data_IF_800548429256
#
_entry.id   IF_800548429256
#
_cell.length_a   1.000
_cell.length_b   1.000
_cell.length_c   1.000
_cell.angle_alpha   90.00
_cell.angle_beta   90.00
_cell.angle_gamma   90.00
#
_symmetry.space_group_name_H-M   'P 1'
#
loop_
_entity.id
_entity.type
_entity.pdbx_description
1 polymer ?
#
# COMPACT_ATOMS: atom_id res chain seq x y z
N UNK A 1 14.09 9.17 -15.27
CA UNK A 1 12.89 8.82 -15.11
C UNK A 1 12.19 9.47 -15.36
N UNK A 2 10.63 8.81 -16.17
CA UNK A 2 9.53 9.24 -16.12
C UNK A 2 8.62 9.30 -14.49
N UNK A 3 7.89 10.25 -14.56
CA UNK A 3 7.16 10.21 -13.31
C UNK A 3 6.68 9.30 -12.66
N UNK A 4 5.44 8.68 -13.93
CA UNK A 4 4.93 7.26 -13.62
C UNK A 4 5.87 5.77 -13.29
N UNK A 5 7.03 5.94 -13.55
CA UNK A 5 7.94 5.10 -13.25
C UNK A 5 8.37 5.13 -11.57
N UNK A 6 8.77 6.16 -11.15
CA UNK A 6 8.99 6.82 -10.45
C UNK A 6 7.80 6.18 -9.00
N UNK A 7 6.61 6.65 -9.16
CA UNK A 7 5.49 6.52 -9.06
C UNK A 7 4.96 4.85 -8.99
N UNK A 8 4.94 3.70 -9.73
CA UNK A 8 5.41 2.59 -9.80
C UNK A 8 6.36 2.10 -8.81
N UNK A 9 7.42 2.81 -9.29
CA UNK A 9 8.70 2.05 -8.06
C UNK A 9 8.37 2.43 -6.70
N UNK A 10 7.82 3.34 -6.35
CA UNK A 10 7.49 3.61 -5.12
C UNK A 10 6.11 2.86 -4.36
N UNK A 11 5.29 2.48 -5.32
CA UNK A 11 4.63 1.58 -4.77
C UNK A 11 5.07 0.33 -4.52
N UNK A 12 5.89 -0.13 -5.12
CA UNK A 12 6.51 -1.19 -5.34
C UNK A 12 7.32 -1.61 -4.42
N UNK A 13 7.83 -0.56 -3.95
CA UNK A 13 8.66 -0.79 -2.76
C UNK A 13 8.02 -0.86 -1.45
N UNK A 14 6.65 -0.05 -1.61
CA UNK A 14 6.13 -0.07 0.16
C UNK A 14 5.20 -1.07 -0.21
N UNK A 15 4.55 -2.01 -1.44
CA UNK A 15 3.59 -2.65 -1.01
C UNK A 15 3.94 -4.00 -1.00
N UNK A 16 5.45 -3.84 -1.66
CA UNK A 16 5.84 -5.74 -1.64
C UNK A 16 6.29 -6.04 0.01
N UNK A 17 6.81 -5.34 1.06
CA UNK A 17 6.54 -5.43 2.44
C UNK A 17 5.74 -5.37 3.50
N UNK A 18 4.70 -4.93 2.47
CA UNK A 18 2.73 -5.00 3.28
C UNK A 18 2.13 -6.68 2.49
N UNK A 19 2.26 -6.60 1.13
CA UNK A 19 1.74 -7.95 0.98
C UNK A 19 2.56 -8.91 1.79
N UNK A 20 3.63 -9.38 1.59
CA UNK A 20 4.58 -10.00 2.45
C UNK A 20 3.98 -10.23 4.01
N UNK A 21 3.69 -9.21 4.43
CA UNK A 21 2.94 -9.27 6.13
C UNK A 21 1.47 -9.59 5.72
N UNK A 22 1.00 -9.53 5.05
CA UNK A 22 -0.12 -10.01 5.27
C UNK A 22 -0.37 -11.36 4.32
N UNK A 23 0.02 -11.77 3.34
CA UNK A 23 0.25 -13.35 3.18
C UNK A 23 0.55 -14.03 4.42
N UNK A 24 1.79 -13.58 5.04
CA UNK A 24 2.94 -14.92 5.80
C UNK A 24 2.24 -14.34 7.09
N UNK A 25 2.14 -12.87 7.39
CA UNK A 25 1.75 -12.96 8.85
C UNK A 25 0.12 -11.91 9.58
N UNK A 26 -0.50 -12.63 8.32
CA UNK A 26 -1.76 -12.09 8.59
C UNK A 26 -2.60 -12.15 9.85
N UNK A 27 -1.96 -13.46 11.15
CA UNK A 27 -2.88 -13.28 12.45
C UNK A 27 -2.35 -11.93 12.84
N UNK A 28 -1.12 -11.37 12.60
CA UNK A 28 -0.52 -10.36 13.77
C UNK A 28 -1.23 -9.06 12.57
N UNK A 29 -1.61 -9.41 11.75
CA UNK A 29 -2.14 -8.15 10.95
C UNK A 29 -3.37 -8.03 11.60
N UNK A 30 -4.07 -8.96 12.00
CA UNK A 30 -5.46 -8.74 12.95
C UNK A 30 -5.23 -8.12 14.27
N UNK A 31 -4.66 -8.72 14.75
CA UNK A 31 -4.10 -8.05 16.10
C UNK A 31 -5.29 -8.32 17.08
N UNK A 32 -5.69 -9.45 17.04
CA UNK A 32 -6.78 -10.05 17.76
C UNK A 32 -5.99 -11.25 18.48
N UNK A 33 -6.09 -11.52 19.86
CA UNK A 33 -5.59 -13.04 20.12
C UNK A 33 -6.14 -14.13 19.70
N UNK A 34 -7.28 -14.77 19.15
CA UNK A 34 -7.36 -15.76 18.55
C UNK A 34 -8.76 -15.37 17.27
N UNK A 35 -7.86 -14.83 16.18
CA UNK A 35 -8.71 -14.55 14.99
C UNK A 35 -9.46 -15.78 14.13
N UNK A 36 -10.82 -15.69 14.12
CA UNK A 36 -11.18 -16.88 13.11
C UNK A 36 -10.10 -17.59 12.03
N UNK A 37 -10.32 -18.38 11.73
CA UNK A 37 -9.81 -18.92 10.77
C UNK A 37 -10.23 -17.87 9.08
N UNK A 38 -11.56 -18.26 8.99
CA UNK A 38 -11.92 -16.97 7.94
C UNK A 38 -10.97 -15.67 7.54
N UNK A 39 -11.20 -15.16 8.67
CA UNK A 39 -10.51 -13.68 8.53
C UNK A 39 -8.90 -13.73 8.45
N UNK A 40 -8.39 -14.95 8.99
CA UNK A 40 -7.31 -15.02 8.80
C UNK A 40 -7.28 -15.38 6.91
N UNK A 41 -8.06 -16.24 6.52
CA UNK A 41 -7.79 -16.33 5.03
C UNK A 41 -8.16 -14.93 4.08
N UNK A 42 -9.00 -14.16 4.22
CA UNK A 42 -9.53 -12.90 4.09
C UNK A 42 -8.36 -11.75 4.07
N UNK A 43 -7.77 -11.88 4.53
CA UNK A 43 -6.34 -10.98 5.08
C UNK A 43 -5.33 -11.68 4.21
N UNK A 44 -4.98 -12.96 4.09
CA UNK A 44 -4.43 -13.62 3.01
C UNK A 44 -4.39 -13.63 1.94
N UNK A 45 -5.68 -13.29 0.99
CA UNK A 45 -6.30 -13.07 0.09
C UNK A 45 -6.34 -11.71 -0.14
N UNK A 46 -6.08 -10.94 0.48
CA UNK A 46 -6.00 -8.96 0.26
C UNK A 46 -4.36 -9.27 0.20
N UNK A 47 -3.83 -9.77 0.95
CA UNK A 47 -2.20 -10.07 0.35
C UNK A 47 -1.33 -10.63 -0.93
N UNK A 48 -2.47 -11.48 -1.30
CA UNK A 48 -2.19 -12.20 -3.03
C UNK A 48 -2.66 -11.26 -3.23
N UNK A 49 -3.87 -10.35 -3.36
CA UNK A 49 -4.25 -9.26 -4.32
C UNK A 49 -3.13 -7.97 -4.34
N UNK A 50 -2.59 -7.78 -3.07
CA UNK A 50 -1.51 -6.66 -3.37
C UNK A 50 0.05 -7.49 -3.78
N UNK A 51 0.14 -8.70 -3.31
CA UNK A 51 1.42 -9.22 -4.39
C UNK A 51 1.27 -9.22 -6.14
N UNK A 52 0.09 -9.31 -6.28
CA UNK A 52 -0.69 -9.71 -8.09
C UNK A 52 -0.13 -7.68 -8.39
N UNK A 53 -0.66 -6.99 -7.06
CA UNK A 53 -0.42 -5.63 -7.78
C UNK A 53 1.09 -5.23 -8.36
N UNK A 54 2.07 -5.50 -6.96
CA UNK A 54 3.24 -5.79 -7.34
C UNK A 54 3.80 -6.05 -8.77
N UNK A 55 3.19 -7.45 -8.71
CA UNK A 55 3.57 -8.07 -10.15
C UNK A 55 3.46 -7.53 -11.29
N UNK A 56 1.87 -6.48 -11.48
CA UNK A 56 1.92 -5.61 -12.43
C UNK A 56 2.69 -4.57 -12.35
N UNK A 57 3.17 -3.80 -11.62
CA UNK A 57 4.18 -2.90 -11.27
C UNK A 57 5.45 -3.16 -11.66
N UNK A 58 5.65 -4.41 -11.94
CA UNK A 58 7.17 -5.02 -12.36
C UNK A 58 6.93 -4.86 -13.37
N UNK A 59 6.08 -5.75 -14.04
CA UNK A 59 6.29 -6.11 -15.75
C UNK A 59 5.62 -4.71 -16.14
N UNK A 60 5.22 -3.44 -15.70
CA UNK A 60 5.05 -2.17 -16.48
C UNK A 60 6.54 -1.75 -16.26
N UNK A 61 7.83 -1.84 -15.39
CA UNK A 61 8.32 -1.37 -15.16
C UNK A 61 9.70 -2.14 -16.25
N UNK A 62 8.91 -3.13 -16.27
CA UNK A 62 10.75 -3.93 -16.92
C UNK A 62 10.25 -4.00 -18.52
N UNK A 63 8.73 -4.16 -18.77
CA UNK A 63 8.49 -4.13 -20.22
C UNK A 63 8.04 -2.36 -20.26
N UNK A 64 7.26 -1.17 -20.08
CA UNK A 64 7.23 -0.20 -20.30
C UNK A 64 8.07 0.72 -20.14
N UNK A 65 8.88 0.89 -18.73
CA UNK A 65 10.49 1.39 -19.01
C UNK A 65 10.23 2.59 -19.51
N UNK A 66 10.70 3.47 -20.35
CA UNK A 66 10.85 4.14 -20.83
C UNK A 66 9.87 4.95 -21.72
N UNK A 67 8.77 4.04 -22.45
CA UNK A 67 7.73 3.96 -22.57
C UNK A 67 6.35 4.53 -22.18
N UNK A 68 6.67 5.54 -21.61
CA UNK A 68 5.40 5.28 -20.49
C UNK A 68 4.43 5.78 -21.50
N UNK A 69 3.00 4.88 -21.63
CA UNK A 69 2.38 5.01 -22.54
C UNK A 69 0.76 5.63 -21.49
N UNK A 70 -0.45 5.63 -22.40
CA UNK A 70 -1.75 5.88 -21.69
C UNK A 70 -2.15 4.89 -20.73
N UNK A 71 -1.86 3.16 -21.21
CA UNK A 71 -2.37 2.21 -19.99
C UNK A 71 -1.20 2.31 -18.85
N UNK A 72 -0.24 3.07 -18.92
CA UNK A 72 0.84 3.24 -17.24
C UNK A 72 0.28 4.31 -16.69
N UNK A 73 -0.36 5.57 -17.67
CA UNK A 73 -1.07 6.33 -16.64
C UNK A 73 -2.26 5.90 -15.86
N UNK A 74 -3.02 5.30 -16.66
CA UNK A 74 -4.11 4.50 -16.33
C UNK A 74 -4.02 3.87 -15.00
N UNK A 75 -3.30 2.88 -15.37
CA UNK A 75 -2.93 1.68 -14.18
C UNK A 75 -2.26 2.73 -12.90
N UNK A 76 -1.06 3.44 -13.15
CA UNK A 76 -0.86 4.22 -11.62
C UNK A 76 -1.91 5.03 -11.19
N UNK A 77 -3.14 5.93 -11.71
CA UNK A 77 -4.00 6.34 -11.56
C UNK A 77 -5.15 5.39 -10.86
N UNK A 78 -5.01 4.14 -10.91
CA UNK A 78 -6.16 2.83 -10.41
C UNK A 78 -5.53 2.60 -9.32
N UNK A 79 -4.32 2.76 -9.28
CA UNK A 79 -3.48 2.15 -8.22
C UNK A 79 -3.55 3.50 -7.11
N UNK A 80 -3.53 4.50 -7.56
CA UNK A 80 -3.72 5.41 -6.53
C UNK A 80 -4.80 5.37 -5.73
N UNK A 81 -6.09 4.69 -6.31
CA UNK A 81 -7.15 4.77 -5.22
C UNK A 81 -7.14 3.34 -4.25
N UNK A 82 -6.35 2.51 -4.60
CA UNK A 82 -5.80 1.93 -3.60
C UNK A 82 -5.29 2.22 -2.38
N UNK A 83 -4.65 2.87 -2.69
CA UNK A 83 -3.95 3.86 -1.61
C UNK A 83 -4.81 4.40 -0.26
N UNK A 84 -6.60 4.66 -0.53
CA UNK A 84 -6.86 5.23 0.30
C UNK A 84 -7.35 4.89 1.13
N UNK A 85 -7.54 3.19 1.25
CA UNK A 85 -7.89 1.89 1.78
C UNK A 85 -6.75 1.63 2.94
N UNK A 86 -5.59 1.70 2.61
CA UNK A 86 -3.96 1.54 3.81
C UNK A 86 -4.50 3.15 4.42
N UNK A 87 -4.48 4.18 4.13
CA UNK A 87 -4.63 5.57 5.01
C UNK A 87 -5.75 5.57 5.75
N UNK A 88 -7.15 4.76 5.58
CA UNK A 88 -8.41 4.79 6.12
C UNK A 88 -7.92 3.68 7.17
N UNK A 89 -7.32 2.79 7.22
CA UNK A 89 -7.09 1.67 8.17
C UNK A 89 -5.73 2.00 9.20
N UNK A 90 -5.07 2.84 8.89
CA UNK A 90 -3.99 3.96 9.49
C UNK A 90 -4.78 5.18 10.06
N UNK A 91 -5.88 5.77 10.43
CA UNK A 91 -5.89 6.71 10.91
C UNK A 91 -7.70 6.04 11.74
N UNK A 92 -7.87 4.66 11.34
CA UNK A 92 -8.54 4.27 12.28
C UNK A 92 -7.93 3.85 13.55
N UNK A 93 -6.46 3.03 13.61
CA UNK A 93 -5.56 2.53 14.11
C UNK A 93 -4.90 3.58 14.93
N UNK A 94 -4.66 5.12 14.57
CA UNK A 94 -4.28 6.38 15.30
C UNK A 94 -5.22 6.75 15.57
N UNK A 95 -6.74 7.38 15.63
CA UNK A 95 -8.16 7.05 16.56
C UNK A 95 -8.45 6.22 17.52
N UNK A 96 -8.17 5.06 17.56
CA UNK A 96 -8.32 4.13 18.29
C UNK A 96 -7.17 4.24 19.61
N UNK A 97 -6.02 4.45 19.48
CA UNK A 97 -4.65 4.82 19.66
C UNK A 97 -5.12 6.40 20.73
N UNK A 98 -5.68 7.37 20.11
CA UNK A 98 -5.59 8.39 20.84
C UNK A 98 -6.63 8.61 21.99
N UNK A 99 -7.52 7.43 22.34
CA UNK A 99 -8.17 7.26 23.71
C UNK A 99 -7.94 6.67 25.12
N UNK A 100 -6.77 6.10 24.54
CA UNK A 100 -5.82 5.12 25.78
C UNK A 100 -4.50 5.27 25.86
N UNK A 101 -3.90 6.36 26.88
CA UNK A 101 -3.00 6.17 27.19
C UNK A 101 -1.86 4.68 27.41
N UNK A 102 -1.43 4.44 26.14
CA UNK A 102 -0.90 2.95 26.32
C UNK A 102 0.20 3.32 25.06
N UNK A 103 1.54 4.06 25.73
CA UNK A 103 2.48 4.32 24.75
C UNK A 103 2.90 3.64 23.80
N UNK A 104 3.85 4.37 23.21
CA UNK A 104 5.03 3.57 22.13
C UNK A 104 5.32 2.62 21.95
N UNK A 105 5.20 1.38 22.78
CA UNK A 105 5.68 0.32 23.03
C UNK A 105 4.22 -0.63 21.53
N UNK A 106 3.48 0.12 21.42
CA UNK A 106 2.20 -0.72 20.20
C UNK A 106 2.77 -0.02 18.81
N UNK A 107 3.76 1.36 18.98
CA UNK A 107 3.92 1.73 17.47
C UNK A 107 4.93 0.95 16.91
N UNK A 108 5.98 -0.05 18.01
CA UNK A 108 7.12 -0.06 17.72
C UNK A 108 6.78 -1.70 17.08
N UNK A 109 5.92 -2.64 16.77
CA UNK A 109 5.50 -3.83 16.41
C UNK A 109 5.42 -4.09 14.48
N UNK A 110 5.20 -3.11 13.99
CA UNK A 110 4.88 -2.92 12.35
C UNK A 110 5.64 -1.61 11.92
N UNK A 111 7.09 -1.68 11.18
CA UNK A 111 7.81 -0.89 10.89
C UNK A 111 7.30 0.64 10.29
N UNK A 112 7.02 1.21 11.67
CA UNK A 112 7.29 2.37 12.02
C UNK A 112 5.75 3.04 12.51
N UNK A 113 4.96 2.20 12.67
CA UNK A 113 3.73 2.25 13.54
C UNK A 113 2.51 3.55 12.19
N UNK A 114 1.53 3.68 12.65
CA UNK A 114 0.25 3.50 11.93
C UNK A 114 0.61 5.37 11.72
N UNK A 115 0.91 5.96 12.24
CA UNK A 115 1.39 7.41 11.68
C UNK A 115 2.30 7.69 10.16
N UNK A 116 3.62 6.78 10.43
CA UNK A 116 4.47 6.36 9.65
C UNK A 116 3.84 5.68 7.89
N UNK A 117 2.91 4.49 9.00
CA UNK A 117 2.44 4.09 7.96
C UNK A 117 1.43 4.86 6.61
N UNK A 118 0.21 6.05 7.31
CA UNK A 118 -0.29 6.95 6.89
C UNK A 118 0.30 8.03 6.01
N UNK A 119 1.47 8.56 6.63
CA UNK A 119 2.31 9.22 5.83
C UNK A 119 2.90 8.63 4.39
N UNK A 120 3.01 7.33 4.79
CA UNK A 120 3.90 6.93 3.32
C UNK A 120 2.76 6.70 2.41
N UNK A 121 1.60 6.12 2.94
CA UNK A 121 0.54 6.29 1.86
C UNK A 121 0.27 7.61 1.27
N UNK A 122 0.02 8.29 1.96
CA UNK A 122 0.21 9.51 1.07
C UNK A 122 0.77 9.88 0.08
N UNK A 123 2.08 9.94 0.69
CA UNK A 123 3.25 9.87 -0.68
C UNK A 123 2.62 8.70 -2.37
N UNK A 124 2.89 7.90 -1.47
CA UNK A 124 2.58 6.79 -2.65
C UNK A 124 1.10 7.90 -3.52
N UNK A 125 0.35 7.94 -2.43
CA UNK A 125 -1.26 8.55 -3.17
C UNK A 125 -0.90 9.58 -4.32
N UNK A 126 -0.29 10.21 -3.64
CA UNK A 126 0.19 11.68 -4.59
C UNK A 126 0.69 11.22 -5.13
N UNK A 127 1.85 10.55 -5.32
CA UNK A 127 2.56 10.11 -6.41
C UNK A 127 1.99 9.66 -7.67
N UNK A 128 1.34 8.70 -7.69
CA UNK A 128 0.91 8.18 -8.16
C UNK A 128 -0.43 8.86 -8.45
N UNK A 129 -1.06 9.22 -8.24
CA UNK A 129 -2.25 10.67 -9.01
C UNK A 129 -1.82 11.45 -9.63
N UNK A 130 -0.69 12.19 -8.93
CA UNK A 130 0.29 13.29 -10.14
C UNK A 130 0.90 12.72 -11.37
N UNK A 131 1.21 10.80 -11.55
CA UNK A 131 1.18 10.40 -12.33
C UNK A 131 0.49 10.02 -13.43
N UNK A 132 -0.61 9.70 -13.19
CA UNK A 132 -2.00 9.13 -13.39
C UNK A 132 -2.20 10.31 -14.36
N UNK A 133 -2.09 11.55 -13.53
CA UNK A 133 -3.28 12.67 -14.37
C UNK A 133 -2.18 13.59 -15.55
N UNK A 134 -0.81 13.30 -15.19
CA UNK A 134 0.26 13.86 -15.93
C UNK A 134 0.05 13.62 -17.37
N UNK A 135 0.19 11.62 -17.35
CA UNK A 135 0.12 10.90 -18.56
C UNK A 135 -1.22 10.99 -19.03
N UNK A 136 -2.70 11.21 -18.64
CA UNK A 136 -3.78 11.39 -19.31
C UNK A 136 -3.89 12.57 -19.77
N UNK A 137 -3.29 13.44 -19.35
CA UNK A 137 -3.06 14.98 -20.00
C UNK A 137 -2.27 15.57 -20.86
N UNK A 138 -0.85 14.94 -20.72
CA UNK A 138 0.34 15.36 -22.08
C UNK A 138 0.18 14.04 -21.93
#
# INVERSE_FOLDING_TARGET
MHAANLALTFHLLVEVPASLSFLLGARKQLREPNPSPEAVLICQSYGGLLLSTNVLCFLFLCYRGSNVDDATAIVAASLAIYHVFPMWRASMRIQRQGGLGRGWAQQAEVLGGPYVHFVVHVLVFLSLTWAGLQGMIY
#
